data_IF_432841253705
#
_entry.id   IF_432841253705
#
_cell.length_a   1.000
_cell.length_b   1.000
_cell.length_c   1.000
_cell.angle_alpha   90.00
_cell.angle_beta   90.00
_cell.angle_gamma   90.00
#
_symmetry.space_group_name_H-M   'P 1'
#
loop_
_entity.id
_entity.type
_entity.pdbx_description
1 polymer ?
#
# COMPACT_ATOMS: atom_id res chain seq x y z
N UNK A 1 11.20 -1.33 5.43
CA UNK A 1 10.10 -0.33 4.99
C UNK A 1 9.13 -1.06 4.39
N UNK A 2 7.50 -0.67 4.36
CA UNK A 2 6.57 -1.36 3.88
C UNK A 2 6.07 -0.62 2.41
N UNK A 3 6.00 -0.97 1.42
CA UNK A 3 5.28 -0.58 0.37
C UNK A 3 4.11 -1.08 -0.12
N UNK A 4 3.20 -0.07 0.18
CA UNK A 4 1.34 -0.42 -0.37
C UNK A 4 1.54 0.21 -1.90
N UNK A 5 0.88 -0.77 -2.54
CA UNK A 5 0.59 -0.54 -3.58
C UNK A 5 -0.70 -0.49 -4.34
N UNK A 6 -1.76 0.33 -4.45
CA UNK A 6 -2.93 0.14 -5.36
C UNK A 6 -2.94 -0.14 -6.88
N UNK A 7 -3.48 -1.09 -6.87
CA UNK A 7 -3.95 -1.87 -7.81
C UNK A 7 -4.30 -1.34 -9.48
N UNK A 8 -5.14 -0.10 -8.49
CA UNK A 8 -5.83 0.34 -9.80
C UNK A 8 -5.57 1.60 -10.65
N UNK A 9 -4.74 2.49 -9.65
CA UNK A 9 -4.06 3.85 -10.17
C UNK A 9 -2.71 4.02 -10.08
N UNK A 10 -2.04 2.95 -9.60
CA UNK A 10 -0.47 2.91 -9.57
C UNK A 10 -0.38 3.66 -7.94
N UNK A 11 -1.19 3.98 -7.22
CA UNK A 11 -1.03 4.80 -5.97
C UNK A 11 0.00 4.02 -5.50
N UNK A 12 0.72 4.34 -5.28
CA UNK A 12 2.34 3.75 -4.13
C UNK A 12 2.44 4.78 -2.76
N UNK A 13 2.67 4.19 -1.40
CA UNK A 13 2.81 4.59 -0.27
C UNK A 13 3.60 4.16 0.73
N UNK A 14 4.82 4.77 1.15
CA UNK A 14 5.89 3.96 1.98
C UNK A 14 4.99 4.04 3.68
N UNK A 15 5.02 2.91 4.57
CA UNK A 15 4.99 3.28 5.86
C UNK A 15 6.16 2.35 6.58
N UNK A 16 6.03 2.71 7.86
CA UNK A 16 7.28 2.20 8.62
C UNK A 16 6.66 1.05 9.98
N UNK A 17 5.37 1.23 9.59
CA UNK A 17 4.57 -0.03 10.46
C UNK A 17 3.14 -0.66 9.12
N UNK A 18 2.73 -2.04 9.56
CA UNK A 18 2.02 -3.28 8.90
C UNK A 18 0.58 -2.30 9.25
N UNK A 19 -0.07 -1.35 8.00
CA UNK A 19 -1.47 -1.17 8.07
C UNK A 19 -2.36 -2.16 7.28
N UNK A 20 -2.98 -3.07 7.53
CA UNK A 20 -3.73 -4.07 7.39
C UNK A 20 -4.89 -3.54 6.96
N UNK A 21 -5.48 -1.92 7.10
CA UNK A 21 -6.41 -1.47 6.53
C UNK A 21 -6.29 -0.37 5.43
N UNK A 22 -4.64 -0.65 4.58
CA UNK A 22 -4.43 1.02 4.24
C UNK A 22 -5.34 0.83 2.71
N UNK A 23 -6.16 2.16 2.36
CA UNK A 23 -6.64 2.37 1.55
C UNK A 23 -6.20 3.15 0.74
N UNK A 24 -6.31 3.19 -0.82
CA UNK A 24 -5.76 3.89 -1.74
C UNK A 24 -6.92 5.20 -1.63
N UNK A 25 -5.91 6.87 -1.04
CA UNK A 25 -6.55 7.75 -1.32
C UNK A 25 -7.73 8.38 -2.51
N UNK A 26 -7.19 8.02 -3.21
CA UNK A 26 -7.79 8.70 -4.75
C UNK A 26 -9.37 7.52 -4.94
N UNK A 27 -8.86 6.19 -4.79
CA UNK A 27 -10.03 5.71 -5.16
C UNK A 27 -10.59 4.32 -4.18
N UNK A 28 -10.20 4.51 -2.93
CA UNK A 28 -10.71 3.56 -1.33
C UNK A 28 -10.37 2.38 -1.52
N UNK A 29 -9.97 1.67 -2.53
CA UNK A 29 -10.18 0.24 -2.45
C UNK A 29 -8.70 -0.28 -1.58
N UNK A 30 -8.61 -1.24 -1.21
CA UNK A 30 -7.87 -2.04 -0.26
C UNK A 30 -6.53 -2.04 -1.21
N UNK A 31 -5.45 -1.49 -0.98
CA UNK A 31 -3.91 -1.18 -1.29
C UNK A 31 -3.13 -2.81 -0.46
N UNK A 32 -2.75 -3.38 -1.49
CA UNK A 32 -1.90 -4.62 -1.45
C UNK A 32 -0.47 -3.98 -0.61
N UNK A 33 0.47 -5.19 0.09
CA UNK A 33 1.44 -5.00 0.46
C UNK A 33 2.79 -5.57 -0.67
N UNK A 34 3.58 -4.85 -1.03
CA UNK A 34 4.67 -5.77 -1.07
C UNK A 34 5.74 -5.36 -0.41
N UNK A 35 5.95 -6.93 0.32
CA UNK A 35 6.97 -6.86 1.74
C UNK A 35 8.37 -6.62 0.53
N UNK A 36 9.28 -5.92 0.34
CA UNK A 36 10.49 -6.80 0.00
C UNK A 36 11.22 -7.28 1.08
N UNK A 37 11.44 -8.52 1.71
CA UNK A 37 12.22 -9.16 2.18
C UNK A 37 13.61 -8.89 1.68
N UNK A 38 14.79 -8.00 2.54
CA UNK A 38 15.83 -7.38 2.41
C UNK A 38 16.68 -8.57 2.91
#
# INVERSE_FOLDING_TARGET
MIEYHCPDCDYKKLDLEIRADARCPHCGRCMGVEEEIV
#
